data_IF_334647504882
#
_entry.id   IF_334647504882
#
_cell.length_a   1.000
_cell.length_b   1.000
_cell.length_c   1.000
_cell.angle_alpha   90.00
_cell.angle_beta   90.00
_cell.angle_gamma   90.00
#
_symmetry.space_group_name_H-M   'P 1'
#
loop_
_entity.id
_entity.type
_entity.pdbx_description
1 polymer ?
#
# COMPACT_ATOMS: atom_id res chain seq x y z
N UNK A 1 35.03 57.48 -12.73
CA UNK A 1 35.88 56.05 -11.86
C UNK A 1 35.62 56.04 -10.28
N UNK A 2 34.36 55.75 -9.53
CA UNK A 2 34.54 56.27 -8.18
C UNK A 2 33.24 55.69 -7.28
N UNK A 3 31.90 54.91 -7.54
CA UNK A 3 31.04 54.74 -7.23
C UNK A 3 30.70 53.04 -6.53
N UNK A 4 31.76 52.53 -8.00
CA UNK A 4 31.69 51.36 -8.06
C UNK A 4 32.35 50.19 -7.06
N UNK A 5 33.28 50.42 -6.86
CA UNK A 5 34.20 49.61 -6.24
C UNK A 5 34.00 49.97 -4.37
N UNK A 6 32.90 50.99 -3.71
CA UNK A 6 32.52 50.45 -2.57
C UNK A 6 31.41 49.94 -2.40
N UNK A 7 30.51 49.29 -3.11
CA UNK A 7 29.41 48.04 -3.18
C UNK A 7 29.88 46.60 -3.13
N UNK A 8 31.08 46.55 -3.67
CA UNK A 8 31.84 44.95 -3.82
C UNK A 8 32.16 45.07 -2.26
N UNK A 9 33.22 45.78 -1.77
CA UNK A 9 33.64 45.50 -0.38
C UNK A 9 32.48 44.81 0.83
N UNK A 10 31.70 45.46 1.04
CA UNK A 10 30.37 45.72 1.50
C UNK A 10 29.65 44.22 1.31
N UNK A 11 29.54 43.65 0.00
CA UNK A 11 28.71 41.98 -0.41
C UNK A 11 29.71 41.22 -0.08
N UNK A 12 30.94 40.88 -0.09
CA UNK A 12 31.94 40.13 -0.11
C UNK A 12 32.24 39.71 1.94
N UNK A 13 32.04 41.22 2.38
CA UNK A 13 31.61 41.12 3.30
C UNK A 13 30.26 40.46 4.22
N UNK A 14 29.30 40.85 3.97
CA UNK A 14 28.50 39.93 4.19
C UNK A 14 27.91 38.63 3.80
N UNK A 15 28.78 38.02 3.10
CA UNK A 15 28.68 36.53 2.25
C UNK A 15 29.90 35.77 3.18
N UNK A 16 30.69 36.43 3.84
CA UNK A 16 31.45 35.70 4.72
C UNK A 16 31.56 35.36 5.90
N UNK A 17 30.39 36.23 6.40
CA UNK A 17 30.10 36.34 7.95
C UNK A 17 28.95 35.54 8.03
N UNK A 18 27.97 34.78 7.49
CA UNK A 18 26.90 34.38 7.30
C UNK A 18 26.91 32.76 7.39
N UNK A 19 27.61 32.05 6.09
CA UNK A 19 27.92 30.37 6.20
C UNK A 19 29.03 29.85 5.93
N UNK A 20 29.37 30.37 7.38
CA UNK A 20 30.79 29.43 7.74
C UNK A 20 29.54 28.13 8.96
N UNK A 21 28.92 28.85 9.86
CA UNK A 21 28.08 27.92 10.69
C UNK A 21 27.32 26.75 10.78
N UNK A 22 26.93 25.84 10.12
CA UNK A 22 25.67 25.14 10.06
C UNK A 22 26.08 24.02 9.18
N UNK A 23 26.83 23.44 8.31
CA UNK A 23 27.02 22.75 7.56
C UNK A 23 28.38 21.76 7.41
N UNK A 24 28.48 20.41 7.38
CA UNK A 24 29.22 19.59 8.03
C UNK A 24 30.26 19.57 5.76
N UNK A 25 31.14 19.79 5.76
CA UNK A 25 31.89 19.50 4.62
C UNK A 25 32.16 18.52 4.14
N UNK A 26 31.01 17.98 2.78
CA UNK A 26 31.34 17.08 2.43
C UNK A 26 32.89 17.34 1.11
N UNK A 27 33.93 16.35 0.95
CA UNK A 27 35.49 16.81 0.01
C UNK A 27 34.66 17.62 -1.35
N UNK A 28 33.55 17.42 -1.69
CA UNK A 28 32.89 17.32 -2.82
C UNK A 28 32.29 19.16 -3.35
N UNK A 29 32.05 19.14 -1.76
CA UNK A 29 31.61 20.71 -1.49
C UNK A 29 32.93 21.89 -1.76
N UNK A 30 33.18 21.25 -1.49
CA UNK A 30 34.90 22.21 -1.57
C UNK A 30 35.70 22.23 -2.83
N UNK A 31 35.20 21.23 -3.56
CA UNK A 31 36.01 21.28 -4.88
C UNK A 31 34.93 22.19 -6.00
N UNK A 32 33.79 22.14 -5.53
CA UNK A 32 33.02 22.89 -6.38
C UNK A 32 32.93 24.13 -6.09
N UNK A 33 33.58 24.72 -5.13
CA UNK A 33 33.91 25.98 -4.32
C UNK A 33 35.21 26.46 -5.04
N UNK A 34 36.21 25.73 -5.18
CA UNK A 34 37.10 26.35 -5.35
C UNK A 34 36.88 26.55 -6.84
N UNK A 35 36.82 25.45 -7.84
CA UNK A 35 35.98 25.96 -9.35
C UNK A 35 35.54 26.76 -9.47
N UNK A 36 34.30 27.18 -8.62
CA UNK A 36 33.86 28.54 -8.76
C UNK A 36 34.35 29.93 -8.31
N UNK A 37 35.06 29.94 -7.35
CA UNK A 37 36.24 31.03 -7.16
C UNK A 37 37.73 30.96 -8.13
N UNK A 38 38.42 30.11 -8.35
CA UNK A 38 38.75 30.08 -10.12
C UNK A 38 38.17 30.90 -11.57
N UNK A 39 37.08 30.74 -11.47
CA UNK A 39 36.64 31.20 -12.35
C UNK A 39 35.63 33.37 -12.16
N UNK A 40 35.99 33.66 -11.05
CA UNK A 40 35.80 35.15 -10.48
C UNK A 40 37.30 35.81 -11.24
N UNK A 41 37.71 35.50 -12.89
CA UNK A 41 38.41 36.68 -13.10
C UNK A 41 37.55 37.46 -14.40
N UNK A 42 36.62 37.24 -14.92
CA UNK A 42 36.11 37.05 -16.11
C UNK A 42 34.42 37.17 -15.85
N UNK A 43 33.43 37.98 -16.36
CA UNK A 43 32.00 38.40 -16.36
C UNK A 43 31.29 38.29 -15.26
N UNK A 44 30.12 38.98 -15.78
CA UNK A 44 29.02 40.07 -15.00
C UNK A 44 28.29 39.03 -13.81
N UNK A 45 28.24 39.84 -12.94
CA UNK A 45 27.28 39.21 -11.13
C UNK A 45 26.11 38.41 -12.04
N UNK A 46 25.43 38.84 -12.82
CA UNK A 46 23.82 38.39 -13.45
C UNK A 46 24.48 36.91 -13.52
N UNK A 47 25.61 36.49 -14.32
CA UNK A 47 25.74 34.75 -14.66
C UNK A 47 26.14 34.40 -13.70
N UNK A 48 26.73 34.94 -12.62
CA UNK A 48 27.06 34.13 -11.10
C UNK A 48 25.88 33.72 -10.85
N UNK A 49 24.94 34.45 -10.17
CA UNK A 49 23.75 34.15 -9.94
C UNK A 49 22.93 33.31 -10.67
N UNK A 50 22.97 33.30 -12.25
CA UNK A 50 22.16 31.97 -12.99
C UNK A 50 22.63 30.91 -12.83
N UNK A 51 24.26 30.94 -12.56
CA UNK A 51 24.82 29.95 -12.26
C UNK A 51 25.13 28.60 -11.31
N UNK A 52 24.98 29.87 -10.23
CA UNK A 52 25.36 29.41 -8.79
C UNK A 52 23.51 28.85 -8.46
N UNK A 53 22.89 29.50 -8.97
CA UNK A 53 21.19 28.68 -8.80
C UNK A 53 21.16 27.61 -9.67
N UNK A 54 21.80 27.55 -10.84
CA UNK A 54 21.78 26.30 -11.82
C UNK A 54 22.37 25.34 -10.88
N UNK A 55 23.87 25.62 -10.34
CA UNK A 55 24.24 24.23 -10.12
C UNK A 55 23.90 24.09 -8.77
N UNK A 56 23.37 25.26 -7.72
CA UNK A 56 23.05 24.97 -6.87
C UNK A 56 21.40 23.93 -6.73
N UNK A 57 20.53 24.47 -7.87
CA UNK A 57 19.76 23.70 -8.08
C UNK A 57 20.35 21.80 -8.27
N UNK A 58 21.12 21.69 -9.27
CA UNK A 58 21.99 20.62 -9.40
C UNK A 58 22.76 20.00 -8.07
N UNK A 59 22.66 20.70 -6.83
CA UNK A 59 23.55 20.23 -5.75
C UNK A 59 22.03 20.09 -4.54
N UNK A 60 21.09 20.79 -4.74
CA UNK A 60 19.88 20.37 -4.30
C UNK A 60 19.12 19.73 -4.81
N UNK A 61 18.99 19.05 -6.06
CA UNK A 61 18.63 17.70 -6.19
C UNK A 61 19.98 17.04 -5.64
N UNK A 62 20.15 16.63 -4.36
CA UNK A 62 20.22 15.61 -3.67
C UNK A 62 19.94 14.36 -4.85
N UNK A 63 20.32 13.92 -5.78
CA UNK A 63 19.59 12.78 -6.67
C UNK A 63 19.37 12.34 -5.31
N UNK A 64 17.69 12.16 -5.81
CA UNK A 64 16.58 11.14 -5.19
C UNK A 64 17.43 10.16 -5.70
N UNK A 65 18.04 9.28 -5.11
CA UNK A 65 18.66 7.90 -5.02
C UNK A 65 17.46 7.56 -5.75
N UNK A 66 17.53 6.51 -6.93
CA UNK A 66 16.51 5.16 -7.20
C UNK A 66 16.43 4.70 -5.76
N UNK A 67 15.75 4.40 -5.46
CA UNK A 67 15.10 3.23 -4.38
C UNK A 67 15.92 1.78 -4.87
N UNK A 68 16.47 1.64 -4.64
CA UNK A 68 17.67 0.55 -4.93
C UNK A 68 16.91 -0.98 -3.83
N UNK A 69 15.66 -1.25 -3.61
CA UNK A 69 15.88 -2.30 -3.04
C UNK A 69 16.51 -3.10 -2.79
N UNK A 70 17.61 -3.51 -2.17
CA UNK A 70 18.50 -5.02 -2.04
C UNK A 70 17.67 -6.33 -2.18
N UNK A 71 17.90 -7.14 -2.25
CA UNK A 71 17.52 -8.54 -2.39
C UNK A 71 17.54 -9.05 -0.91
N UNK A 72 16.32 -9.67 -0.58
CA UNK A 72 16.70 -10.83 0.80
C UNK A 72 18.17 -11.32 1.09
N UNK A 73 18.41 -11.34 0.09
CA UNK A 73 19.54 -12.13 -0.03
C UNK A 73 20.36 -11.68 0.79
N UNK A 74 20.67 -10.19 0.70
CA UNK A 74 21.40 -9.59 1.45
C UNK A 74 21.59 -9.42 2.74
N UNK A 75 20.04 -9.65 2.92
CA UNK A 75 19.18 -9.50 4.40
C UNK A 75 19.68 -10.46 5.39
N UNK A 76 18.95 -10.49 6.65
CA UNK A 76 18.20 -11.66 7.55
C UNK A 76 17.01 -11.76 7.21
N UNK A 77 15.86 -11.00 6.77
CA UNK A 77 14.20 -10.80 6.88
C UNK A 77 13.94 -10.67 5.81
N UNK A 78 12.79 -11.54 5.19
CA UNK A 78 11.84 -11.24 3.94
C UNK A 78 10.63 -10.25 4.76
N UNK A 79 10.39 -8.96 4.10
CA UNK A 79 9.17 -8.05 4.66
C UNK A 79 8.17 -8.23 3.84
N UNK A 80 7.13 -8.08 4.38
CA UNK A 80 5.89 -8.42 3.65
C UNK A 80 5.02 -7.31 4.46
N UNK A 81 4.11 -6.69 3.53
CA UNK A 81 2.92 -5.96 3.61
C UNK A 81 1.98 -6.36 3.00
N UNK A 82 1.06 -7.06 4.10
CA UNK A 82 0.06 -7.19 3.20
C UNK A 82 -1.41 -6.51 3.88
N UNK A 83 -2.68 -5.79 2.85
CA UNK A 83 -3.80 -4.99 3.02
C UNK A 83 -5.09 -5.63 2.63
N UNK A 84 -5.69 -5.83 3.54
CA UNK A 84 -7.01 -6.59 3.35
C UNK A 84 -7.94 -5.59 2.34
N UNK A 85 -9.03 -6.68 1.98
CA UNK A 85 -10.18 -5.64 1.22
C UNK A 85 -11.07 -4.97 1.85
N UNK A 86 -12.22 -4.37 1.67
CA UNK A 86 -13.49 -3.40 2.38
C UNK A 86 -13.75 -2.38 1.31
N UNK A 87 -13.29 -1.68 0.57
CA UNK A 87 -14.46 -0.82 0.12
C UNK A 87 -13.78 0.50 1.04
N UNK A 88 -15.14 1.36 1.21
CA UNK A 88 -14.18 2.82 1.74
C UNK A 88 -13.71 2.66 2.71
N UNK A 89 -13.48 1.58 3.94
CA UNK A 89 -13.47 1.10 4.91
C UNK A 89 -11.36 1.24 5.31
N UNK A 90 -10.57 1.49 3.71
CA UNK A 90 -9.59 1.51 3.42
C UNK A 90 -9.05 2.70 3.72
N UNK A 91 -10.24 3.58 4.45
CA UNK A 91 -9.52 4.71 5.28
C UNK A 91 -8.83 4.54 6.55
N UNK A 92 -9.46 2.76 7.12
CA UNK A 92 -8.31 2.77 8.95
C UNK A 92 -7.03 2.22 7.88
N UNK A 93 -6.45 1.35 7.13
CA UNK A 93 -5.41 0.94 6.93
C UNK A 93 -4.68 2.06 5.96
N UNK A 94 -5.21 3.48 5.65
CA UNK A 94 -4.71 4.56 4.82
C UNK A 94 -4.07 5.06 6.57
N UNK A 95 -4.69 5.24 7.36
CA UNK A 95 -4.34 6.28 9.07
C UNK A 95 -2.97 4.78 8.89
N UNK A 96 -2.92 3.73 9.10
CA UNK A 96 -2.41 3.19 10.02
C UNK A 96 -0.86 3.54 9.34
N UNK A 97 -0.94 3.43 7.51
CA UNK A 97 0.51 3.37 6.77
C UNK A 97 1.24 4.66 6.65
N UNK A 98 0.04 5.77 6.72
CA UNK A 98 0.82 7.30 6.80
C UNK A 98 1.53 7.37 7.98
N UNK A 99 0.65 6.97 9.28
CA UNK A 99 1.60 6.34 10.68
C UNK A 99 3.23 5.79 10.22
N UNK A 100 3.31 5.00 10.02
CA UNK A 100 4.19 3.64 9.72
C UNK A 100 5.56 4.54 8.75
N UNK A 101 4.63 4.98 7.43
CA UNK A 101 5.74 6.30 6.66
C UNK A 101 6.19 7.26 7.21
N UNK A 102 5.41 7.53 7.84
CA UNK A 102 6.38 9.03 8.85
C UNK A 102 6.86 8.89 9.25
N UNK A 103 7.10 7.40 10.38
CA UNK A 103 8.08 7.12 11.33
C UNK A 103 9.07 6.76 10.62
N UNK A 104 9.03 5.90 9.32
CA UNK A 104 10.20 6.03 7.97
C UNK A 104 10.73 7.10 7.95
N UNK A 105 9.93 8.13 7.45
CA UNK A 105 10.56 9.40 7.37
C UNK A 105 11.35 10.00 8.40
N UNK A 106 10.67 9.91 10.15
CA UNK A 106 11.82 9.84 10.74
C UNK A 106 13.41 9.95 11.01
N UNK A 107 13.26 8.54 10.67
CA UNK A 107 14.28 7.29 10.90
C UNK A 107 15.34 7.80 9.66
N UNK A 108 14.93 7.78 8.27
CA UNK A 108 15.61 7.54 7.22
C UNK A 108 15.69 9.00 6.36
N UNK A 109 14.94 9.50 6.95
CA UNK A 109 14.71 10.86 5.95
C UNK A 109 13.48 11.14 5.27
N UNK A 110 13.12 12.58 4.61
CA UNK A 110 11.98 12.86 4.05
C UNK A 110 11.79 11.91 2.81
N UNK A 111 12.87 11.69 2.07
CA UNK A 111 12.47 10.98 1.18
C UNK A 111 11.94 9.35 1.60
N UNK A 112 12.33 8.94 2.47
CA UNK A 112 11.59 7.32 2.76
C UNK A 112 10.23 6.96 2.19
N UNK A 113 10.18 6.01 1.55
CA UNK A 113 8.55 5.79 1.22
C UNK A 113 7.99 4.17 1.71
N UNK A 114 7.26 3.64 1.89
CA UNK A 114 6.97 2.17 1.94
C UNK A 114 7.68 1.52 1.12
N UNK A 115 7.31 1.61 -0.32
CA UNK A 115 8.14 0.78 -1.38
C UNK A 115 9.37 0.33 -1.01
N UNK A 116 10.18 1.33 -0.47
CA UNK A 116 11.52 1.33 -0.02
C UNK A 116 12.03 -0.05 1.06
N UNK A 117 11.23 -0.72 1.83
CA UNK A 117 11.16 -1.23 2.88
C UNK A 117 10.61 -2.54 3.07
N UNK A 118 9.85 -2.80 1.91
CA UNK A 118 8.80 -4.30 1.96
C UNK A 118 8.92 -4.72 0.69
N UNK A 119 9.85 -6.14 0.87
CA UNK A 119 9.97 -7.26 0.01
C UNK A 119 8.76 -7.28 -1.19
N UNK A 120 7.78 -7.29 -0.70
CA UNK A 120 6.30 -7.69 -1.08
C UNK A 120 5.31 -6.81 -0.33
N UNK A 121 4.65 -6.15 -1.40
CA UNK A 121 3.64 -5.16 -0.96
C UNK A 121 2.15 -6.04 -1.58
N UNK A 122 1.41 -6.87 -0.99
CA UNK A 122 -0.16 -7.52 -0.97
C UNK A 122 -1.31 -6.83 -1.10
N UNK A 123 -2.19 -6.59 -1.82
CA UNK A 123 -3.33 -5.83 -1.78
C UNK A 123 -4.64 -6.68 -2.42
N UNK A 124 -5.78 -6.92 -1.74
CA UNK A 124 -6.89 -7.20 -2.21
C UNK A 124 -8.21 -6.55 -2.53
N UNK A 125 -8.93 -5.86 -3.27
CA UNK A 125 -9.92 -5.06 -3.74
C UNK A 125 -9.01 -3.09 -3.33
N UNK A 126 -9.87 -2.96 -2.42
CA UNK A 126 -9.38 -1.41 -1.92
C UNK A 126 -7.86 -1.57 -1.34
N UNK A 127 -7.20 -2.63 -1.32
CA UNK A 127 -5.67 -3.37 -0.53
C UNK A 127 -4.92 -3.13 -1.55
N UNK A 128 -5.76 -3.76 -2.91
CA UNK A 128 -4.80 -3.57 -3.84
C UNK A 128 -4.36 -2.35 -4.49
N UNK A 129 -5.86 -1.40 -4.76
CA UNK A 129 -5.69 0.20 -5.17
C UNK A 129 -4.90 0.43 -4.10
N UNK A 130 -4.83 0.32 -3.13
CA UNK A 130 -3.62 0.89 -1.98
C UNK A 130 -2.35 0.49 -2.29
N UNK A 131 -1.83 -0.72 -2.72
CA UNK A 131 -0.80 -1.56 -3.16
C UNK A 131 -0.65 -0.66 -4.25
N UNK A 132 -1.42 -0.96 -5.38
CA UNK A 132 -1.00 0.13 -6.68
C UNK A 132 -0.47 1.77 -6.23
N UNK A 133 -1.03 2.52 -5.47
CA UNK A 133 -0.46 3.52 -5.08
C UNK A 133 0.45 4.13 -4.58
N UNK A 134 0.70 2.92 -3.60
CA UNK A 134 2.17 2.91 -2.93
C UNK A 134 3.40 2.23 -3.74
N UNK A 135 2.93 1.64 -4.93
CA UNK A 135 4.29 1.28 -5.74
C UNK A 135 4.14 1.48 -7.55
N UNK A 136 3.50 2.37 -7.32
CA UNK A 136 3.55 2.83 -8.99
C UNK A 136 4.36 3.90 -9.10
N UNK A 137 5.35 3.53 -10.28
CA UNK A 137 6.32 4.92 -10.53
C UNK A 137 5.74 5.95 -10.74
N UNK A 138 6.53 7.08 -10.52
CA UNK A 138 6.69 8.12 -11.11
C UNK A 138 7.87 8.29 -12.27
N UNK A 139 7.86 9.54 -12.66
CA UNK A 139 8.71 10.19 -13.58
C UNK A 139 10.34 10.15 -12.86
N UNK A 140 10.34 10.32 -11.96
CA UNK A 140 11.89 10.30 -10.88
C UNK A 140 11.71 8.45 -10.64
N UNK A 141 10.80 7.75 -11.03
CA UNK A 141 10.95 6.20 -10.26
C UNK A 141 10.69 6.24 -8.67
N UNK A 142 9.57 7.07 -8.14
CA UNK A 142 9.38 7.38 -6.65
C UNK A 142 8.10 6.39 -6.79
N UNK A 143 7.11 6.63 -5.45
CA UNK A 143 5.99 5.85 -5.44
C UNK A 143 5.54 7.52 -5.88
N UNK A 144 4.35 7.61 -7.02
CA UNK A 144 3.22 8.41 -7.15
C UNK A 144 2.39 8.92 -5.79
N UNK A 145 2.40 8.08 -4.93
CA UNK A 145 1.78 8.52 -3.90
C UNK A 145 2.61 8.69 -2.45
N UNK A 146 2.31 9.38 -1.40
CA UNK A 146 2.97 8.93 -0.33
C UNK A 146 1.48 8.44 0.24
N UNK A 147 2.08 7.87 1.85
CA UNK A 147 1.24 7.33 2.34
C UNK A 147 -0.31 8.33 2.88
N UNK A 148 0.14 9.06 3.13
CA UNK A 148 -0.73 10.66 3.56
C UNK A 148 -2.05 10.70 2.27
N UNK A 149 -1.28 10.66 1.16
CA UNK A 149 -2.42 10.88 0.23
C UNK A 149 -3.44 10.12 -0.41
N UNK A 150 -3.66 8.45 0.28
CA UNK A 150 -4.58 7.83 0.48
C UNK A 150 -5.68 8.22 0.83
N UNK A 151 -5.62 8.55 2.03
CA UNK A 151 -6.96 9.13 3.02
C UNK A 151 -7.52 10.44 2.37
N UNK A 152 -6.69 11.25 0.94
CA UNK A 152 -7.04 12.08 0.58
C UNK A 152 -8.13 11.62 -0.83
N UNK A 153 -7.36 10.68 -1.44
CA UNK A 153 -8.26 9.57 -2.15
C UNK A 153 -9.19 8.94 -1.88
N UNK A 154 -9.30 8.99 -0.74
CA UNK A 154 -10.66 7.94 -0.49
C UNK A 154 -12.23 9.25 0.13
N UNK A 155 -11.34 10.46 0.52
CA UNK A 155 -12.27 11.56 0.75
C UNK A 155 -12.94 12.35 -0.43
N UNK A 156 -12.07 12.29 -1.57
CA UNK A 156 -12.58 13.15 -2.55
C UNK A 156 -13.33 12.10 -3.44
N UNK A 157 -12.94 10.62 -3.36
CA UNK A 157 -13.45 9.69 -4.57
C UNK A 157 -14.38 8.68 -4.33
N UNK A 158 -14.36 8.43 -3.41
CA UNK A 158 -15.52 7.58 -2.76
C UNK A 158 -17.12 7.86 -2.83
N UNK A 159 -17.52 9.46 -2.70
CA UNK A 159 -18.87 9.89 -2.60
C UNK A 159 -19.23 10.00 -4.23
N UNK A 160 -17.86 9.85 -5.20
CA UNK A 160 -18.20 9.53 -6.49
C UNK A 160 -18.70 8.51 -7.12
N UNK A 161 -17.63 7.41 -6.51
CA UNK A 161 -17.86 6.25 -6.32
C UNK A 161 -18.79 5.60 -6.42
N UNK A 162 -19.27 5.60 -5.10
CA UNK A 162 -20.45 5.05 -4.45
C UNK A 162 -21.28 6.43 -4.38
N UNK A 163 -22.45 6.55 -5.56
CA UNK A 163 -23.35 7.67 -5.25
C UNK A 163 -24.53 7.31 -4.31
N UNK A 164 -24.89 8.16 -2.85
CA UNK A 164 -25.40 8.20 -2.09
C UNK A 164 -27.06 8.49 -2.46
N UNK A 165 -27.55 8.37 -3.98
CA UNK A 165 -28.84 8.45 -4.28
C UNK A 165 -29.73 8.12 -3.01
N UNK A 166 -30.88 8.80 -2.84
CA UNK A 166 -31.71 8.68 -1.79
C UNK A 166 -33.09 7.64 -2.15
N UNK A 167 -33.14 7.47 -3.41
CA UNK A 167 -34.25 6.36 -4.02
C UNK A 167 -33.49 4.90 -4.10
N UNK A 168 -34.13 4.33 -2.78
CA UNK A 168 -34.25 3.09 -2.56
C UNK A 168 -34.79 2.24 -3.40
N UNK A 169 -35.65 2.43 -3.89
CA UNK A 169 -36.59 1.86 -4.96
C UNK A 169 -35.48 1.29 -6.43
N UNK A 170 -35.13 2.65 -6.80
CA UNK A 170 -34.26 2.85 -8.01
C UNK A 170 -32.82 2.05 -7.92
N UNK A 171 -32.23 1.98 -6.79
CA UNK A 171 -31.01 0.77 -6.43
C UNK A 171 -31.54 -0.43 -6.21
N UNK A 172 -32.85 -0.57 -5.79
CA UNK A 172 -33.40 -1.94 -5.57
C UNK A 172 -33.40 -3.02 -7.50
N UNK A 173 -34.39 -1.91 -7.95
CA UNK A 173 -34.41 -2.42 -9.63
C UNK A 173 -33.27 -2.44 -10.52
N UNK A 174 -32.16 -1.61 -10.01
CA UNK A 174 -31.24 -1.53 -10.94
C UNK A 174 -30.38 -2.78 -10.63
N UNK A 175 -30.24 -3.32 -9.07
CA UNK A 175 -29.78 -4.47 -8.53
C UNK A 175 -29.84 -5.51 -9.03
N UNK A 176 -31.73 -5.76 -9.56
CA UNK A 176 -31.95 -6.49 -10.20
C UNK A 176 -31.63 -7.14 -11.74
N UNK A 177 -31.34 -5.73 -12.44
CA UNK A 177 -31.11 -5.97 -13.99
C UNK A 177 -29.63 -5.37 -14.09
N UNK A 178 -28.35 -5.61 -12.61
CA UNK A 178 -27.15 -5.17 -13.31
C UNK A 178 -26.73 -4.66 -11.96
N UNK A 179 -25.34 -4.72 -11.65
CA UNK A 179 -24.36 -3.99 -10.43
C UNK A 179 -25.02 -2.39 -10.62
N UNK A 180 -25.09 -2.58 -8.73
CA UNK A 180 -25.61 -0.72 -7.96
C UNK A 180 -24.89 -0.02 -8.41
N UNK A 181 -23.31 0.30 -8.99
CA UNK A 181 -22.75 0.78 -9.18
C UNK A 181 -22.36 0.59 -10.67
N UNK A 182 -21.73 1.85 -11.47
CA UNK A 182 -21.69 1.48 -12.95
C UNK A 182 -20.22 1.26 -13.42
N UNK A 183 -19.23 1.60 -12.04
CA UNK A 183 -17.62 1.08 -11.95
C UNK A 183 -17.39 2.82 -12.70
N UNK A 184 -17.83 3.17 -14.00
CA UNK A 184 -17.16 4.50 -15.16
C UNK A 184 -16.02 5.49 -13.95
N UNK A 185 -16.87 6.14 -13.48
CA UNK A 185 -16.20 7.30 -12.31
C UNK A 185 -14.71 6.06 -11.44
N UNK A 186 -15.05 5.38 -11.10
CA UNK A 186 -13.78 4.52 -10.07
C UNK A 186 -12.46 4.08 -11.25
N UNK A 187 -13.00 3.78 -12.80
CA UNK A 187 -11.87 3.10 -14.00
C UNK A 187 -11.60 4.32 -14.41
N UNK A 188 -12.45 5.69 -14.77
CA UNK A 188 -11.84 6.99 -15.23
C UNK A 188 -10.05 7.28 -13.68
N UNK A 189 -10.95 7.34 -12.97
CA UNK A 189 -10.16 7.66 -11.69
C UNK A 189 -8.54 6.88 -11.81
N UNK A 190 -8.54 5.72 -11.97
CA UNK A 190 -7.45 5.16 -11.79
C UNK A 190 -6.78 4.47 -13.09
N UNK A 191 -7.16 5.02 -14.43
CA UNK A 191 -6.69 4.62 -15.47
C UNK A 191 -6.06 6.18 -15.73
N UNK A 192 -6.32 7.54 -14.56
CA UNK A 192 -5.65 8.68 -14.71
C UNK A 192 -4.63 9.07 -14.17
N UNK A 193 -4.71 8.20 -13.21
CA UNK A 193 -3.66 8.07 -11.74
C UNK A 193 -2.82 7.07 -12.35
N UNK A 194 -2.34 5.84 -12.60
CA UNK A 194 -1.57 4.79 -13.19
C UNK A 194 -1.53 4.72 -14.81
N UNK A 195 -1.98 5.93 -15.35
CA UNK A 195 -1.41 5.74 -16.74
C UNK A 195 -1.57 4.45 -17.63
N UNK A 196 -0.40 4.12 -18.41
CA UNK A 196 0.08 2.83 -18.82
C UNK A 196 1.06 2.55 -18.30
N UNK A 197 1.53 2.21 -16.89
CA UNK A 197 1.98 1.67 -15.87
C UNK A 197 1.44 0.19 -16.31
N UNK A 198 2.60 -0.72 -16.12
CA UNK A 198 2.22 -2.27 -15.92
C UNK A 198 2.91 -2.62 -15.30
N UNK A 199 2.60 -4.00 -15.02
CA UNK A 199 2.76 -4.94 -12.99
C UNK A 199 4.32 -4.99 -12.83
N UNK A 200 5.21 -5.14 -14.46
CA UNK A 200 6.27 -5.41 -14.42
C UNK A 200 7.19 -3.51 -13.62
N UNK A 201 6.29 -2.63 -13.80
CA UNK A 201 6.71 -1.01 -13.74
C UNK A 201 6.67 -0.80 -12.20
N UNK A 202 6.15 -1.68 -11.26
CA UNK A 202 6.17 -1.84 -9.90
C UNK A 202 7.40 -1.48 -9.32
N UNK A 203 7.38 -0.48 -8.24
CA UNK A 203 8.85 -0.17 -7.48
C UNK A 203 9.54 -1.46 -6.59
N UNK A 204 8.82 -2.08 -6.09
CA UNK A 204 8.80 -3.48 -5.68
C UNK A 204 7.68 -4.44 -5.73
N UNK A 205 8.26 -5.80 -5.40
CA UNK A 205 7.50 -6.52 -6.22
C UNK A 205 5.54 -6.52 -4.92
N UNK A 206 4.81 -6.53 -6.00
CA UNK A 206 3.20 -7.06 -5.46
C UNK A 206 2.81 -8.21 -5.79
N UNK A 207 1.71 -8.67 -4.90
CA UNK A 207 0.90 -9.69 -5.07
C UNK A 207 -1.07 -8.71 -4.67
N UNK A 208 -1.78 -8.91 -6.21
CA UNK A 208 -2.75 -8.46 -5.85
C UNK A 208 -3.55 -9.65 -6.63
N UNK A 209 -4.92 -10.21 -5.77
CA UNK A 209 -5.55 -11.28 -6.43
C UNK A 209 -6.88 -10.95 -6.94
N UNK A 210 -7.26 -11.76 -7.95
CA UNK A 210 -8.73 -11.66 -8.54
C UNK A 210 -9.35 -12.91 -8.82
N UNK A 211 -10.62 -12.99 -8.55
CA UNK A 211 -10.71 -13.95 -9.35
C UNK A 211 -11.48 -14.01 -10.80
N UNK A 212 -10.90 -15.06 -11.58
CA UNK A 212 -11.86 -15.32 -13.04
C UNK A 212 -13.26 -16.19 -13.11
N UNK A 213 -13.97 -15.66 -13.59
CA UNK A 213 -15.49 -16.24 -13.55
C UNK A 213 -15.61 -17.24 -14.70
N UNK A 214 -14.57 -16.62 -16.29
CA UNK A 214 -14.80 -18.14 -16.94
C UNK A 214 -14.04 -19.52 -16.63
N UNK A 215 -12.99 -19.15 -16.30
CA UNK A 215 -11.70 -20.30 -15.65
C UNK A 215 -12.76 -20.96 -14.22
N UNK A 216 -13.21 -20.12 -13.39
CA UNK A 216 -13.70 -20.41 -12.00
C UNK A 216 -12.58 -20.83 -11.31
N UNK A 217 -11.48 -19.98 -11.45
CA UNK A 217 -9.77 -20.03 -10.55
C UNK A 217 -9.72 -18.66 -10.16
N UNK A 218 -8.62 -18.50 -8.92
CA UNK A 218 -8.08 -17.44 -9.02
C UNK A 218 -7.37 -16.66 -9.65
N UNK A 219 -7.21 -15.67 -10.25
CA UNK A 219 -5.86 -15.00 -11.14
C UNK A 219 -5.39 -14.06 -10.01
N UNK A 220 -4.01 -14.68 -10.14
CA UNK A 220 -2.97 -14.00 -8.85
C UNK A 220 -1.83 -13.12 -9.59
N UNK A 221 -1.99 -11.65 -9.52
CA UNK A 221 -1.38 -10.51 -10.33
C UNK A 221 0.07 -10.19 -9.31
N UNK A 222 0.96 -11.43 -9.74
CA UNK A 222 2.23 -11.06 -9.01
C UNK A 222 3.34 -10.97 -9.58
N UNK A 223 4.18 -9.65 -9.28
CA UNK A 223 5.71 -9.30 -9.73
C UNK A 223 6.56 -10.97 -9.68
N UNK A 224 6.30 -11.75 -9.48
CA UNK A 224 7.44 -12.94 -9.24
C UNK A 224 6.84 -13.88 -10.35
N UNK A 225 5.39 -14.22 -10.31
CA UNK A 225 4.81 -15.18 -11.34
C UNK A 225 4.56 -14.32 -12.68
N UNK A 226 4.65 -13.29 -12.81
CA UNK A 226 4.53 -12.71 -14.61
C UNK A 226 5.97 -13.16 -14.79
N UNK A 227 7.15 -13.04 -13.88
CA UNK A 227 8.79 -13.91 -14.93
C UNK A 227 8.37 -15.14 -15.69
N UNK A 228 7.68 -16.33 -15.09
CA UNK A 228 7.02 -17.48 -15.45
C UNK A 228 5.68 -17.26 -16.71
N UNK A 229 4.84 -16.53 -15.90
CA UNK A 229 3.87 -16.79 -16.94
C UNK A 229 3.82 -14.93 -17.25
N UNK A 230 4.44 -14.38 -18.46
CA UNK A 230 4.60 -13.31 -18.79
C UNK A 230 2.81 -12.84 -19.46
N UNK A 231 2.09 -13.64 -19.46
CA UNK A 231 0.92 -13.14 -19.72
C UNK A 231 -0.12 -12.54 -18.78
N UNK A 232 1.07 -12.48 -17.84
CA UNK A 232 0.06 -11.87 -16.40
C UNK A 232 0.67 -10.20 -16.56
N UNK A 233 1.39 -9.90 -16.97
CA UNK A 233 2.13 -8.39 -17.35
C UNK A 233 1.02 -7.86 -17.86
N UNK A 234 -0.34 -7.23 -17.08
CA UNK A 234 -1.12 -6.92 -17.39
C UNK A 234 -1.08 -5.30 -17.23
N UNK A 235 -2.17 -4.16 -17.45
CA UNK A 235 -2.02 -2.57 -16.70
C UNK A 235 -2.41 -2.73 -15.58
N UNK A 236 -1.56 -1.95 -14.73
CA UNK A 236 -1.71 -1.81 -13.64
C UNK A 236 -3.01 -1.62 -13.31
N UNK A 237 -3.91 -0.57 -13.96
CA UNK A 237 -5.28 -0.16 -14.07
C UNK A 237 -6.78 -1.04 -14.13
N UNK A 238 -5.97 -2.00 -15.03
CA UNK A 238 -7.45 -2.87 -15.33
C UNK A 238 -6.84 -4.07 -14.24
N UNK A 239 -6.12 -4.23 -13.42
CA UNK A 239 -5.85 -5.29 -11.96
C UNK A 239 -6.15 -4.50 -11.28
N UNK A 240 -6.21 -3.15 -11.00
CA UNK A 240 -6.89 -2.22 -10.11
C UNK A 240 -8.58 -2.17 -9.78
N UNK A 241 -9.12 -2.23 -10.83
CA UNK A 241 -10.27 -2.17 -11.41
C UNK A 241 -10.47 -3.89 -11.30
N UNK A 242 -10.11 -4.85 -11.59
CA UNK A 242 -10.86 -6.02 -11.49
C UNK A 242 -10.43 -6.95 -10.18
N UNK A 243 -9.42 -6.21 -9.24
CA UNK A 243 -9.80 -6.74 -8.10
C UNK A 243 -10.28 -6.07 -7.25
N UNK A 244 -11.17 -4.72 -7.55
CA UNK A 244 -12.27 -3.70 -6.75
C UNK A 244 -13.48 -3.93 -7.45
N UNK A 245 -13.80 -5.09 -8.25
CA UNK A 245 -14.83 -5.70 -8.98
C UNK A 245 -15.76 -6.19 -7.92
N UNK A 246 -16.28 -5.85 -7.03
CA UNK A 246 -17.56 -6.68 -5.63
C UNK A 246 -18.20 -7.18 -6.35
N UNK A 247 -18.41 -8.20 -6.35
CA UNK A 247 -19.71 -8.81 -7.03
C UNK A 247 -21.54 -7.81 -6.56
N UNK A 248 -22.65 -7.81 -7.19
CA UNK A 248 -23.62 -7.25 -6.92
C UNK A 248 -23.24 -5.23 -6.82
N UNK A 249 -21.76 -5.05 -6.39
CA UNK A 249 -22.03 -3.61 -6.50
C UNK A 249 -20.99 -2.95 -7.79
N UNK A 250 -20.65 -3.72 -8.21
CA UNK A 250 -19.54 -3.15 -9.42
C UNK A 250 -19.50 -3.93 -10.82
N UNK A 251 -19.65 -3.80 -11.99
CA UNK A 251 -19.45 -5.09 -12.86
C UNK A 251 -17.95 -5.40 -12.74
N UNK A 252 -17.92 -6.94 -13.43
CA UNK A 252 -16.94 -7.50 -13.63
C UNK A 252 -15.86 -7.02 -14.59
N UNK A 253 -14.80 -7.07 -14.57
CA UNK A 253 -13.65 -6.46 -16.01
C UNK A 253 -13.12 -7.44 -16.39
N UNK A 254 -13.45 -7.09 -17.87
CA UNK A 254 -13.10 -7.86 -18.69
C UNK A 254 -11.59 -7.36 -19.51
N UNK A 255 -10.57 -7.91 -19.43
CA UNK A 255 -9.48 -7.28 -20.62
C UNK A 255 -8.83 -8.39 -21.37
N UNK A 256 -7.79 -7.81 -22.18
CA UNK A 256 -6.70 -8.82 -22.86
C UNK A 256 -5.18 -8.36 -22.39
N UNK A 257 -4.47 -9.06 -22.27
CA UNK A 257 -3.15 -9.00 -22.77
C UNK A 257 -2.51 -9.92 -24.31
N UNK A 258 -1.49 -9.86 -24.56
CA UNK A 258 -0.61 -10.02 -25.67
C UNK A 258 0.64 -10.58 -24.79
N UNK A 259 1.39 -11.86 -25.48
CA UNK A 259 3.25 -12.02 -25.26
C UNK A 259 3.01 -13.32 -26.50
N UNK A 260 3.93 -12.52 -27.15
CA UNK A 260 4.40 -13.06 -28.47
C UNK A 260 3.42 -13.62 -28.99
N UNK A 261 2.23 -12.51 -29.41
CA UNK A 261 1.20 -12.81 -30.68
C UNK A 261 -0.01 -13.97 -29.64
N UNK A 262 0.45 -14.32 -28.64
CA UNK A 262 -0.55 -15.27 -27.94
C UNK A 262 -1.23 -14.07 -26.97
N UNK A 263 -3.13 -13.85 -27.58
CA UNK A 263 -4.07 -13.27 -26.68
C UNK A 263 -4.15 -14.06 -25.02
N UNK A 264 -4.38 -13.52 -24.21
CA UNK A 264 -4.51 -14.13 -22.90
C UNK A 264 -6.40 -12.91 -22.64
N UNK A 265 -6.98 -13.94 -22.23
CA UNK A 265 -8.20 -12.85 -21.94
C UNK A 265 -8.46 -12.92 -20.28
N UNK A 266 -8.97 -11.78 -19.83
CA UNK A 266 -9.06 -12.08 -18.47
C UNK A 266 -10.90 -11.44 -17.91
N UNK A 267 -11.22 -12.45 -17.01
CA UNK A 267 -12.70 -12.37 -16.96
C UNK A 267 -13.23 -12.16 -15.42
N UNK A 268 -12.83 -10.73 -14.86
CA UNK A 268 -12.25 -10.92 -13.50
C UNK A 268 -13.47 -10.02 -12.54
N UNK A 269 -13.93 -10.24 -11.28
CA UNK A 269 -13.90 -9.85 -10.05
C UNK A 269 -13.35 -9.74 -8.91
N UNK A 270 -13.72 -9.10 -8.16
CA UNK A 270 -13.03 -8.89 -7.03
C UNK A 270 -12.28 -10.07 -6.05
N UNK A 271 -10.99 -9.67 -5.94
CA UNK A 271 -10.41 -10.34 -5.09
C UNK A 271 -10.61 -11.42 -3.68
N UNK A 272 -11.71 -10.80 -3.10
CA UNK A 272 -11.88 -11.16 -2.09
C UNK A 272 -12.82 -12.40 -2.31
N UNK A 273 -13.40 -12.56 -3.52
CA UNK A 273 -13.65 -14.10 -3.85
C UNK A 273 -12.73 -15.32 -3.72
N UNK A 274 -11.32 -14.75 -3.90
CA UNK A 274 -9.94 -15.41 -3.45
C UNK A 274 -9.81 -15.62 -2.08
N UNK A 275 -9.35 -14.45 -1.53
CA UNK A 275 -8.45 -14.19 -0.73
C UNK A 275 -8.57 -12.68 -0.34
N UNK A 276 -9.70 -12.35 0.80
CA UNK A 276 -10.11 -10.91 1.18
C UNK A 276 -8.58 -10.63 1.99
N UNK A 277 -8.10 -11.14 2.66
CA UNK A 277 -6.32 -11.45 3.55
C UNK A 277 -5.56 -11.76 2.67
N UNK A 278 -4.86 -11.21 1.61
CA UNK A 278 -4.03 -11.60 0.85
C UNK A 278 -2.40 -12.16 1.37
N UNK A 279 -2.23 -12.09 2.81
CA UNK A 279 -0.78 -12.37 3.32
C UNK A 279 -0.23 -13.88 3.27
N UNK A 280 -1.10 -14.92 3.15
CA UNK A 280 -0.87 -16.04 2.77
C UNK A 280 -0.22 -16.18 1.51
N UNK A 281 -1.26 -15.85 0.70
CA UNK A 281 -0.84 -15.55 -0.98
C UNK A 281 0.59 -14.91 -1.11
N UNK A 282 1.28 -13.48 -0.39
CA UNK A 282 2.01 -13.07 -0.46
C UNK A 282 3.48 -14.00 0.15
N UNK A 283 2.86 -15.16 1.16
CA UNK A 283 4.03 -15.90 1.72
C UNK A 283 4.32 -17.05 0.67
N UNK A 284 3.18 -17.23 0.23
CA UNK A 284 3.32 -18.62 -0.84
C UNK A 284 3.98 -17.99 -2.61
N UNK A 285 3.74 -16.75 -2.83
CA UNK A 285 4.73 -16.09 -3.64
C UNK A 285 6.27 -16.07 -3.59
N UNK A 286 6.40 -15.68 -2.24
CA UNK A 286 8.40 -15.80 -1.47
C UNK A 286 8.55 -17.33 -1.84
N UNK A 287 7.19 -18.26 -1.54
CA UNK A 287 8.21 -19.56 -1.04
C UNK A 287 8.07 -20.32 -2.50
N UNK A 288 7.18 -20.05 -3.77
CA UNK A 288 7.67 -20.36 -4.63
C UNK A 288 9.37 -19.95 -5.73
N UNK A 289 9.54 -18.52 -5.51
CA UNK A 289 10.49 -17.70 -5.34
C UNK A 289 12.18 -19.10 -5.10
N UNK A 290 11.60 -19.30 -3.66
CA UNK A 290 13.13 -20.22 -2.70
C UNK A 290 13.19 -21.79 -3.54
N UNK A 291 12.15 -22.40 -3.67
CA UNK A 291 11.89 -23.32 -4.26
C UNK A 291 12.60 -23.54 -6.02
N UNK A 292 11.85 -22.32 -6.35
CA UNK A 292 13.07 -21.92 -8.05
C UNK A 292 14.57 -21.65 -7.79
N UNK A 293 14.85 -21.42 -6.90
CA UNK A 293 16.66 -21.18 -6.83
C UNK A 293 16.51 -19.59 -7.15
N UNK A 294 15.44 -18.59 -6.90
CA UNK A 294 15.68 -17.37 -7.65
C UNK A 294 17.04 -16.71 -6.67
N UNK A 295 17.79 -16.21 -7.35
CA UNK A 295 19.32 -15.56 -6.89
C UNK A 295 18.83 -14.35 -5.89
N UNK A 296 17.71 -13.93 -6.32
CA UNK A 296 17.08 -12.62 -5.17
C UNK A 296 16.54 -13.07 -4.08
N UNK A 297 16.70 -14.54 -3.71
CA UNK A 297 16.18 -15.20 -2.49
C UNK A 297 17.33 -16.42 -2.51
N UNK A 298 18.52 -15.92 -2.88
CA UNK A 298 19.66 -17.37 -2.38
C UNK A 298 19.77 -17.76 -0.73
N UNK A 299 18.45 -18.67 -0.26
CA UNK A 299 18.96 -19.24 1.22
C UNK A 299 20.02 -20.27 1.00
N UNK A 300 20.70 -20.09 2.04
CA UNK A 300 21.66 -21.94 1.99
C UNK A 300 20.92 -22.71 2.89
N UNK A 301 19.05 -22.49 3.22
CA UNK A 301 18.63 -24.18 3.67
C UNK A 301 17.15 -23.70 3.25
N UNK A 302 16.35 -25.00 3.65
CA UNK A 302 14.52 -25.11 3.19
C UNK A 302 13.86 -23.44 4.04
N UNK A 303 13.07 -23.82 3.55
CA UNK A 303 12.31 -21.89 3.76
C UNK A 303 12.11 -22.24 5.24
N UNK A 304 12.66 -21.29 5.88
CA UNK A 304 12.92 -20.70 6.94
C UNK A 304 11.76 -19.63 7.26
N UNK A 305 10.60 -20.02 7.56
CA UNK A 305 9.63 -19.51 7.89
C UNK A 305 9.95 -18.29 9.11
N UNK A 306 10.48 -18.67 9.83
CA UNK A 306 11.36 -17.25 10.99
C UNK A 306 11.93 -16.09 10.51
N UNK A 307 12.37 -16.02 8.74
CA UNK A 307 13.17 -15.27 8.86
C UNK A 307 11.72 -14.04 7.48
N UNK A 308 10.51 -14.62 7.96
CA UNK A 308 9.47 -13.58 7.42
C UNK A 308 9.13 -12.12 8.56
N UNK A 309 8.73 -11.06 8.56
CA UNK A 309 8.60 -10.01 8.90
C UNK A 309 7.32 -9.52 8.63
N UNK A 310 6.00 -9.65 9.12
CA UNK A 310 4.81 -9.44 8.04
C UNK A 310 3.95 -8.08 9.23
N UNK A 311 3.71 -7.50 8.47
CA UNK A 311 2.17 -6.85 9.35
C UNK A 311 1.46 -6.77 8.04
N UNK A 312 -0.15 -7.24 8.59
CA UNK A 312 -1.32 -7.61 8.08
C UNK A 312 -2.02 -6.20 8.10
N UNK A 313 -2.77 -5.66 7.51
CA UNK A 313 -3.77 -4.41 7.95
C UNK A 313 -5.10 -4.57 7.72
N UNK A 314 -5.77 -4.99 8.85
CA UNK A 314 -7.48 -5.05 8.06
C UNK A 314 -8.15 -4.05 7.83
N UNK A 315 -9.41 -3.81 6.93
CA UNK A 315 -10.07 -2.88 7.36
C UNK A 315 -11.30 -2.62 8.01
N UNK A 316 -11.41 -3.58 9.46
CA UNK A 316 -12.24 -3.77 10.42
C UNK A 316 -13.00 -4.95 10.20
N UNK A 317 -13.83 -5.30 11.53
CA UNK A 317 -14.96 -6.00 11.42
C UNK A 317 -15.61 -6.08 12.67
N UNK A 318 -17.21 -6.56 12.20
CA UNK A 318 -18.39 -6.36 13.17
C UNK A 318 -18.46 -7.14 14.23
N UNK A 319 -17.17 -8.26 14.49
CA UNK A 319 -17.79 -9.07 15.29
C UNK A 319 -18.15 -9.32 16.70
N UNK A 320 -17.58 -7.98 17.24
CA UNK A 320 -17.82 -7.54 18.61
C UNK A 320 -19.54 -7.18 19.03
N UNK A 321 -19.83 -6.39 18.16
CA UNK A 321 -21.42 -5.76 18.02
C UNK A 321 -22.35 -6.20 17.31
N UNK A 322 -22.40 -6.85 16.14
CA UNK A 322 -23.05 -7.38 15.37
C UNK A 322 -22.87 -9.13 14.95
N UNK A 323 -23.96 -9.83 14.94
CA UNK A 323 -24.04 -11.13 14.16
C UNK A 323 -24.91 -11.37 13.88
N UNK A 324 -25.20 -12.04 12.90
CA UNK A 324 -26.65 -12.75 11.86
C UNK A 324 -27.24 -13.59 13.07
N UNK A 325 -28.22 -13.22 13.21
CA UNK A 325 -29.41 -14.43 14.06
C UNK A 325 -30.19 -15.17 13.39
N UNK A 326 -29.83 -16.58 13.66
CA UNK A 326 -30.28 -17.73 13.00
C UNK A 326 -31.94 -17.83 12.92
N UNK A 327 -32.31 -17.22 13.58
CA UNK A 327 -34.01 -17.38 13.88
C UNK A 327 -34.34 -16.46 12.60
N UNK A 328 -33.80 -15.51 12.04
CA UNK A 328 -33.96 -14.47 10.94
C UNK A 328 -33.22 -15.17 9.56
N UNK A 329 -32.25 -15.49 9.56
CA UNK A 329 -31.10 -16.17 8.61
C UNK A 329 -31.86 -17.42 8.16
N UNK A 330 -33.02 -18.09 8.78
CA UNK A 330 -33.63 -19.68 8.03
C UNK A 330 -34.69 -19.24 7.89
N UNK A 331 -35.12 -17.73 7.80
CA UNK A 331 -35.89 -17.66 6.85
C UNK A 331 -35.80 -17.00 5.85
N UNK A 332 -34.20 -16.48 5.34
CA UNK A 332 -33.84 -15.95 4.35
C UNK A 332 -34.00 -16.60 2.53
N UNK A 333 -34.59 -15.84 2.11
CA UNK A 333 -34.73 -16.82 0.34
C UNK A 333 -32.86 -16.00 -0.06
N UNK A 334 -33.19 -16.05 -1.65
CA UNK A 334 -32.46 -15.55 -2.31
C UNK A 334 -31.51 -14.23 -2.19
N UNK A 335 -32.86 -12.95 -1.83
CA UNK A 335 -33.03 -11.78 -1.57
C UNK A 335 -32.23 -11.66 -0.41
N UNK A 336 -32.56 -12.39 0.78
CA UNK A 336 -32.17 -12.03 1.91
C UNK A 336 -30.46 -12.51 2.35
N UNK A 337 -30.37 -13.49 1.40
CA UNK A 337 -28.63 -13.97 1.48
C UNK A 337 -27.86 -13.40 0.41
N UNK A 338 -28.40 -12.20 -0.71
CA UNK A 338 -27.51 -11.93 -1.62
C UNK A 338 -27.48 -10.09 -1.69
N UNK A 339 -28.82 -9.60 -1.26
CA UNK A 339 -28.16 -8.22 -0.81
C UNK A 339 -30.01 -7.63 -0.54
N UNK A 340 -29.38 -7.33 0.93
CA UNK A 340 -30.73 -6.48 1.58
C UNK A 340 -30.80 -5.23 1.36
N UNK A 341 -31.84 -4.89 0.69
CA UNK A 341 -32.10 -3.71 -0.21
C UNK A 341 -32.17 -2.83 0.57
N UNK A 342 -32.65 -2.93 1.84
CA UNK A 342 -32.82 -1.71 2.86
C UNK A 342 -31.58 -1.43 3.62
N UNK A 343 -30.21 -1.97 3.72
CA UNK A 343 -28.97 -1.70 4.01
C UNK A 343 -27.84 -1.65 3.11
N UNK A 344 -28.26 -2.33 1.99
CA UNK A 344 -27.26 -2.66 0.79
C UNK A 344 -26.19 -2.94 1.10
N UNK A 345 -26.51 -4.76 1.94
CA UNK A 345 -25.32 -4.96 2.77
C UNK A 345 -25.62 -6.85 1.79
N UNK A 346 -24.48 -7.06 2.09
CA UNK A 346 -24.53 -8.27 1.14
C UNK A 346 -24.04 -9.44 2.31
N UNK A 347 -24.92 -10.32 2.92
CA UNK A 347 -24.35 -11.14 4.17
C UNK A 347 -23.61 -12.56 3.58
N UNK A 348 -24.03 -12.77 2.28
CA UNK A 348 -22.97 -14.23 2.08
C UNK A 348 -21.42 -13.16 1.34
N UNK A 349 -21.84 -12.38 1.30
CA UNK A 349 -20.04 -11.46 0.97
C UNK A 349 -19.57 -10.93 2.42
N UNK A 350 -20.39 -10.55 3.13
CA UNK A 350 -19.75 -10.43 4.61
C UNK A 350 -19.06 -11.92 5.06
N UNK A 351 -19.84 -12.93 4.97
CA UNK A 351 -19.41 -13.61 5.96
C UNK A 351 -18.18 -14.93 4.79
N UNK A 352 -18.01 -14.18 3.70
CA UNK A 352 -17.00 -15.08 2.40
C UNK A 352 -15.53 -13.89 3.26
N UNK A 353 -16.04 -12.85 3.07
CA UNK A 353 -14.74 -11.74 3.33
C UNK A 353 -14.29 -12.51 4.79
N UNK A 354 -15.07 -12.13 5.67
CA UNK A 354 -14.94 -12.21 7.22
C UNK A 354 -14.38 -13.99 7.38
N UNK A 355 -14.29 -14.77 6.92
CA UNK A 355 -14.00 -16.08 6.83
C UNK A 355 -12.53 -16.02 6.12
N UNK A 356 -12.54 -15.65 5.10
CA UNK A 356 -11.38 -15.13 4.72
C UNK A 356 -10.47 -14.79 5.27
N UNK A 357 -10.51 -13.65 6.12
CA UNK A 357 -9.50 -12.63 7.09
C UNK A 357 -9.23 -14.14 7.95
N UNK A 358 -10.19 -14.33 8.99
CA UNK A 358 -9.76 -15.54 10.15
C UNK A 358 -9.39 -16.42 9.74
N UNK A 359 -9.26 -17.25 8.89
CA UNK A 359 -8.46 -18.40 8.51
C UNK A 359 -7.04 -17.94 8.21
N UNK A 360 -6.49 -17.06 7.57
CA UNK A 360 -5.80 -16.51 7.95
C UNK A 360 -5.21 -16.40 8.63
N UNK A 361 -5.33 -15.50 9.92
CA UNK A 361 -5.33 -14.59 11.12
C UNK A 361 -4.60 -15.53 11.80
N UNK A 362 -5.77 -17.16 11.98
CA UNK A 362 -5.61 -17.84 12.82
C UNK A 362 -4.54 -18.78 12.45
N UNK A 363 -4.00 -18.97 10.97
CA UNK A 363 -3.00 -20.17 10.19
C UNK A 363 -2.07 -19.34 11.26
N UNK A 364 -1.55 -18.12 10.44
CA UNK A 364 -0.43 -17.59 10.47
C UNK A 364 -0.07 -17.28 12.31
N UNK A 365 -1.31 -17.16 13.35
CA UNK A 365 -0.88 -16.98 14.21
C UNK A 365 -0.28 -18.56 14.82
N UNK A 366 -1.29 -19.29 14.79
CA UNK A 366 -0.44 -20.93 14.71
C UNK A 366 1.27 -21.06 14.43
N UNK A 367 1.26 -20.90 13.12
CA UNK A 367 2.39 -21.14 12.67
C UNK A 367 3.43 -20.20 13.35
N UNK A 368 3.59 -18.82 13.24
CA UNK A 368 4.69 -17.94 14.41
C UNK A 368 4.79 -18.16 15.39
N UNK A 369 3.42 -18.70 16.20
CA UNK A 369 3.61 -19.45 17.69
C UNK A 369 4.67 -20.37 17.57
N UNK A 370 4.62 -21.45 16.46
CA UNK A 370 5.26 -22.97 16.52
C UNK A 370 6.39 -22.82 16.39
N UNK A 371 6.81 -21.76 15.78
CA UNK A 371 8.32 -21.09 15.41
C UNK A 371 9.10 -20.52 16.22
N UNK A 372 8.58 -19.73 17.66
CA UNK A 372 8.23 -19.30 18.86
C UNK A 372 8.97 -17.56 17.89
N UNK A 373 8.62 -17.17 16.55
CA UNK A 373 8.70 -15.80 16.04
C UNK A 373 7.61 -14.80 16.18
N UNK A 374 6.72 -15.07 17.28
CA UNK A 374 4.92 -14.32 17.25
C UNK A 374 5.20 -13.27 16.83
N UNK A 375 6.24 -12.47 17.25
CA UNK A 375 6.76 -10.88 16.99
C UNK A 375 6.97 -10.32 16.00
N UNK A 376 7.48 -11.42 15.40
CA UNK A 376 7.66 -11.29 13.28
C UNK A 376 6.13 -10.66 13.30
N UNK A 377 4.84 -11.28 12.96
CA UNK A 377 3.40 -10.84 12.64
C UNK A 377 2.69 -9.97 13.54
N UNK A 378 2.75 -8.60 12.51
CA UNK A 378 1.87 -7.93 13.15
C UNK A 378 1.11 -7.91 12.69
N UNK A 379 -0.44 -8.53 13.21
CA UNK A 379 -2.19 -8.14 12.90
C UNK A 379 -2.71 -7.04 13.13
N UNK A 380 -3.20 -5.40 12.54
CA UNK A 380 -3.47 -4.74 13.03
C UNK A 380 -5.17 -4.33 12.40
N UNK A 381 -6.06 -5.09 13.71
CA UNK A 381 -7.34 -5.29 12.93
C UNK A 381 -8.48 -4.60 13.86
N UNK A 382 -8.93 -3.91 13.57
CA UNK A 382 -10.99 -3.79 14.42
C UNK A 382 -11.68 -4.36 14.55
N UNK A 383 -12.05 -5.04 15.64
CA UNK A 383 -12.99 -5.82 15.34
C UNK A 383 -14.33 -5.76 16.46
N UNK A 384 -14.25 -4.28 16.30
CA UNK A 384 -15.60 -3.81 17.08
C UNK A 384 -16.47 -2.60 16.43
N UNK A 385 -15.87 -2.50 14.96
CA UNK A 385 -16.60 -1.53 14.34
C UNK A 385 -18.05 -1.63 14.46
N UNK A 386 -18.70 -0.68 13.77
CA UNK A 386 -20.55 -0.23 14.31
C UNK A 386 -20.87 -0.55 12.89
N UNK A 387 -21.80 -1.34 13.29
CA UNK A 387 -22.84 -1.46 11.66
C UNK A 387 -22.90 -0.73 10.41
N UNK A 388 -22.85 0.70 10.94
CA UNK A 388 -22.68 1.46 9.99
C UNK A 388 -21.85 1.76 9.23
N UNK A 389 -20.62 1.44 9.79
CA UNK A 389 -19.23 1.70 9.61
C UNK A 389 -18.43 0.64 8.74
N UNK A 390 -19.14 -0.50 9.03
CA UNK A 390 -18.90 -2.28 8.28
C UNK A 390 -19.37 -1.66 6.83
N UNK A 391 -20.10 -1.04 6.34
CA UNK A 391 -20.81 -1.05 4.99
C UNK A 391 -19.71 -0.95 4.25
N UNK A 392 -19.23 -1.20 3.20
CA UNK A 392 -18.31 -0.96 2.04
C UNK A 392 -18.29 0.04 1.35
N UNK A 393 -19.74 0.20 1.01
CA UNK A 393 -19.88 1.44 -0.05
C UNK A 393 -20.75 2.80 0.41
N UNK A 394 -20.50 2.90 2.00
CA UNK A 394 -21.80 4.33 2.97
C UNK A 394 -20.69 5.62 2.44
N UNK A 395 -20.42 5.99 1.38
CA UNK A 395 -19.58 7.17 1.72
C UNK A 395 -20.21 8.71 1.81
N UNK A 396 -20.87 8.34 3.11
CA UNK A 396 -21.10 9.68 3.09
C UNK A 396 -20.34 10.29 4.34
N UNK A 397 -20.03 11.67 4.28
CA UNK A 397 -19.28 12.72 4.86
C UNK A 397 -18.74 12.01 6.59
N UNK A 398 -19.70 11.41 6.95
CA UNK A 398 -19.62 11.41 8.68
C UNK A 398 -19.32 9.94 8.67
N UNK A 399 -19.48 9.05 7.81
CA UNK A 399 -19.30 7.60 7.86
C UNK A 399 -17.81 7.42 7.47
N UNK A 400 -16.95 8.95 6.77
CA UNK A 400 -15.46 8.74 6.01
C UNK A 400 -15.14 9.50 7.68
N UNK A 401 -15.33 10.36 7.80
CA UNK A 401 -14.95 11.07 9.21
C UNK A 401 -14.54 9.95 10.22
N UNK A 402 -15.27 9.19 10.65
CA UNK A 402 -15.91 7.91 11.59
C UNK A 402 -14.98 6.75 11.46
N UNK A 403 -14.68 6.80 10.44
CA UNK A 403 -13.66 5.74 9.39
C UNK A 403 -12.19 6.40 10.12
N UNK A 404 -11.67 7.64 9.90
CA UNK A 404 -11.17 8.09 10.28
C UNK A 404 -10.00 8.18 11.33
N UNK A 405 -11.56 8.50 12.25
CA UNK A 405 -11.58 8.46 13.97
C UNK A 405 -10.99 6.78 14.57
N UNK A 406 -11.84 6.15 13.54
CA UNK A 406 -11.27 4.33 13.70
C UNK A 406 -9.97 4.07 13.99
N UNK A 407 -9.45 4.60 12.44
CA UNK A 407 -7.87 4.40 12.18
C UNK A 407 -7.07 5.27 13.35
N UNK A 408 -7.41 6.29 13.72
CA UNK A 408 -6.54 7.28 15.23
C UNK A 408 -6.67 6.54 16.35
N UNK A 409 -8.04 5.65 16.75
CA UNK A 409 -8.16 5.24 17.74
C UNK A 409 -7.33 3.90 17.87
N UNK A 410 -7.58 3.10 16.36
CA UNK A 410 -6.90 1.98 16.68
C UNK A 410 -5.37 2.03 16.52
N UNK A 411 -4.63 2.95 16.35
CA UNK A 411 -2.75 3.24 16.43
C UNK A 411 -3.29 3.20 18.43
N UNK A 412 -3.77 3.83 19.13
CA UNK A 412 -3.69 3.90 20.40
C UNK A 412 -4.26 2.60 21.41
N UNK A 413 -4.96 2.04 20.23
CA UNK A 413 -5.23 0.47 21.05
C UNK A 413 -4.24 -0.62 21.68
N UNK A 414 -4.19 -1.38 22.43
CA UNK A 414 -3.45 -2.04 22.79
C UNK A 414 -3.38 -3.44 21.30
N UNK A 415 -1.61 -3.75 21.04
CA UNK A 415 -1.56 -5.09 19.86
C UNK A 415 -2.48 -6.37 20.81
N UNK A 416 -3.18 -6.73 19.91
CA UNK A 416 -4.39 -7.66 19.96
C UNK A 416 -3.78 -8.85 18.98
N UNK A 417 -4.34 -10.12 19.46
CA UNK A 417 -4.09 -11.41 18.96
C UNK A 417 -5.39 -11.86 18.78
N UNK A 418 -5.80 -12.88 18.00
CA UNK A 418 -7.04 -13.58 17.70
C UNK A 418 -6.56 -14.82 18.81
N UNK A 419 -7.67 -15.18 19.56
CA UNK A 419 -7.74 -16.01 20.50
C UNK A 419 -8.11 -17.45 19.80
N UNK A 420 -7.39 -18.32 19.58
CA UNK A 420 -7.49 -19.82 18.95
C UNK A 420 -8.31 -20.55 19.21
N UNK A 421 -9.09 -19.98 20.42
CA UNK A 421 -10.28 -21.39 20.93
C UNK A 421 -11.80 -20.34 20.63
N UNK A 422 -11.83 -18.69 20.46
CA UNK A 422 -12.81 -18.02 20.53
C UNK A 422 -13.06 -17.53 19.21
N UNK A 423 -12.21 -17.22 18.40
CA UNK A 423 -12.10 -16.48 17.40
C UNK A 423 -12.01 -14.87 17.34
N UNK A 424 -11.88 -14.46 18.78
CA UNK A 424 -11.92 -12.78 19.31
C UNK A 424 -10.80 -12.59 18.98
N UNK A 425 -10.57 -11.33 19.21
CA UNK A 425 -9.03 -10.63 19.31
C UNK A 425 -8.90 -10.13 20.33
N UNK A 426 -8.07 -10.72 21.29
CA UNK A 426 -7.47 -10.14 23.00
C UNK A 426 -6.17 -9.41 22.43
N UNK A 427 -6.41 -8.46 24.11
CA UNK A 427 -5.07 -7.87 24.04
C UNK A 427 -3.73 -8.77 24.24
N UNK A 428 -3.05 -8.65 24.11
CA UNK A 428 -1.42 -9.48 23.88
C UNK A 428 -0.12 -8.71 24.39
N UNK A 429 -0.51 -7.74 24.23
CA UNK A 429 0.59 -6.95 25.02
C UNK A 429 0.50 -5.86 25.42
N UNK A 430 0.99 -5.14 26.11
CA UNK A 430 0.87 -4.06 27.38
C UNK A 430 1.31 -2.47 26.23
N UNK A 431 2.38 -3.10 24.93
CA UNK A 431 2.26 -1.90 23.89
C UNK A 431 1.05 -1.67 23.07
N UNK A 432 0.82 -0.50 21.96
CA UNK A 432 -0.13 -0.13 21.70
C UNK A 432 0.16 -0.33 20.37
N UNK A 433 -0.55 -0.05 19.46
CA UNK A 433 -0.07 -0.48 17.50
C UNK A 433 0.24 0.73 17.09
N UNK A 434 0.25 1.94 17.75
CA UNK A 434 1.38 3.02 17.44
C UNK A 434 2.91 2.75 18.00
N UNK A 435 3.17 2.09 19.07
CA UNK A 435 4.55 1.65 19.83
C UNK A 435 5.04 0.44 19.16
N UNK A 436 4.05 -0.31 18.58
CA UNK A 436 4.45 -1.58 17.91
C UNK A 436 4.72 -1.13 16.60
N UNK A 437 4.43 -0.32 16.29
CA UNK A 437 4.47 0.28 14.15
C UNK A 437 6.14 1.11 14.95
N UNK A 438 5.90 1.76 15.69
CA UNK A 438 7.48 2.56 15.76
C UNK A 438 8.77 1.23 15.72
N UNK A 439 8.19 -0.03 16.73
CA UNK A 439 9.48 -0.86 16.08
C UNK A 439 9.07 -1.58 15.11
N UNK A 440 8.36 -1.61 14.72
CA UNK A 440 8.38 -1.75 13.25
C UNK A 440 9.24 -1.76 11.95
N UNK A 441 8.95 0.09 12.59
CA UNK A 441 9.47 0.74 11.08
C UNK A 441 10.95 0.55 11.38
N UNK A 442 11.39 0.47 13.02
CA UNK A 442 12.73 0.71 13.28
C UNK A 442 13.57 -0.81 12.57
N UNK A 443 12.75 -2.16 12.83
CA UNK A 443 13.17 -3.35 12.40
C UNK A 443 13.58 -3.64 10.88
N UNK A 444 12.30 -2.35 9.86
CA UNK A 444 12.36 -2.33 8.65
C UNK A 444 13.41 -1.16 8.21
N UNK A 445 14.05 -0.40 9.10
CA UNK A 445 14.68 0.66 8.52
C UNK A 445 16.56 0.05 8.84
N UNK A 446 16.48 -0.98 9.89
CA UNK A 446 17.50 -2.07 10.51
C UNK A 446 17.81 -3.02 9.32
N UNK A 447 16.95 -3.34 8.22
CA UNK A 447 17.24 -4.41 7.48
C UNK A 447 17.26 -3.45 6.65
N UNK A 448 16.73 -2.57 5.84
CA UNK A 448 16.96 -2.13 4.80
C UNK A 448 18.90 -1.57 4.90
N UNK A 449 19.15 -1.10 6.26
CA UNK A 449 20.59 -0.27 5.83
C UNK A 449 21.95 -1.60 6.07
N UNK A 450 20.86 -2.95 6.71
CA UNK A 450 22.09 -4.13 6.58
C UNK A 450 22.36 -4.57 5.45
N UNK A 451 21.00 -4.14 4.48
CA UNK A 451 21.46 -4.62 2.98
C UNK A 451 22.05 -3.68 2.15
N UNK A 452 22.00 -2.37 2.34
CA UNK A 452 22.67 -1.31 1.75
C UNK A 452 24.48 -1.66 2.27
N UNK A 453 24.85 -2.51 3.52
CA UNK A 453 25.94 -2.44 4.05
C UNK A 453 26.96 -3.47 2.99
N UNK A 454 25.52 -4.96 2.95
CA UNK A 454 25.85 -6.02 2.78
C UNK A 454 25.95 -6.06 0.74
N UNK A 455 25.60 -5.37 -0.01
CA UNK A 455 25.28 -5.37 -1.10
C UNK A 455 27.08 -4.77 -1.89
N UNK A 456 27.21 -5.46 -3.01
CA UNK A 456 28.36 -5.19 -3.18
C UNK A 456 28.90 -4.22 -3.81
#
# INVERSE_FOLDING_TARGET
>A
MGLVTLHLRSIKRWCSTRLVQHWPPSRIAIKVYKASAAKIGEESSTNLYRYTRRNMRCVTQVERTKSVQHPPAFGKLITVLSIDGGGIRGLIPAIILDFLENELKRIDGEDARIADYFDIIAGTSTGGLITAMLTAPDEDKRPVFEAKDIKNFYLQNSPKIFTQDCNIFKKFIKSLMGPVYDGKYLHNSIRKRLRNTKLEDTLTNIVIPTFDINTLQPTIFSSYEMKEKPYLNALLSDICIATSAAPIFLPPHHFETNHQGQKHEFNLVDGAMAANNPTLIAMGEIAKQLTRKNNDFHIPQPLEYRRFLVISIGTGECKKIWKYNVNKASKWGVLGWSLNVFNLSSPLLDIFSQASTDIVDIHLSVLFKALDVEKNYLHIQEDGLERTLFSLHRATKHNLERLIETGERLLKRKVSKVNLQTGNFEPYSEKTNEEALKDFAKQLSDEKHLRDHRSP
#
